data_IF_839291013829
#
_entry.id   IF_839291013829
#
_cell.length_a   1.000
_cell.length_b   1.000
_cell.length_c   1.000
_cell.angle_alpha   90.00
_cell.angle_beta   90.00
_cell.angle_gamma   90.00
#
_symmetry.space_group_name_H-M   'P 1'
#
loop_
_entity.id
_entity.type
_entity.pdbx_description
1 polymer ?
#
# COMPACT_ATOMS: atom_id res chain seq x y z
N UNK A 1 -1.58 30.90 1.59
CA UNK A 1 -2.93 30.82 2.78
C UNK A 1 -2.09 31.51 3.71
N UNK A 2 -1.04 31.26 3.77
CA UNK A 2 -0.53 32.00 5.24
C UNK A 2 -0.52 33.39 5.61
N UNK A 3 0.02 33.47 4.25
CA UNK A 3 0.67 35.31 3.93
C UNK A 3 -0.46 36.30 3.90
N UNK A 4 -1.86 35.78 3.45
CA UNK A 4 -3.09 36.49 2.99
C UNK A 4 -3.71 36.46 4.66
N UNK A 5 -3.66 35.16 4.86
CA UNK A 5 -4.31 35.60 6.14
C UNK A 5 -3.74 36.50 7.61
N UNK A 6 -2.36 36.39 7.27
CA UNK A 6 -1.46 37.37 8.59
C UNK A 6 -1.57 38.55 7.81
N UNK A 7 -1.70 38.84 6.31
CA UNK A 7 -2.16 40.56 5.92
C UNK A 7 -3.38 40.87 6.11
N UNK A 8 -4.32 39.73 6.77
CA UNK A 8 -5.74 40.31 6.47
C UNK A 8 -6.47 40.35 8.02
N UNK A 9 -5.19 39.72 9.06
CA UNK A 9 -5.44 39.66 10.50
C UNK A 9 -4.51 40.43 10.94
N UNK A 10 -3.56 40.93 10.54
CA UNK A 10 -2.69 42.58 10.59
C UNK A 10 -3.45 43.68 10.47
N UNK A 11 -4.23 43.88 9.31
CA UNK A 11 -4.84 44.91 8.63
C UNK A 11 -6.11 44.71 9.82
N UNK A 12 -6.40 43.96 10.15
CA UNK A 12 -7.94 44.21 11.25
C UNK A 12 -7.62 44.58 12.21
N UNK A 13 -6.00 44.08 13.05
CA UNK A 13 -5.72 44.43 14.80
C UNK A 13 -5.03 46.11 14.39
N UNK A 14 -4.56 46.46 13.28
CA UNK A 14 -4.31 47.79 13.02
C UNK A 14 -5.73 48.78 12.91
N UNK A 15 -6.88 48.38 12.60
CA UNK A 15 -8.00 49.36 12.83
C UNK A 15 -8.53 49.05 14.21
N UNK A 16 -8.63 47.52 15.20
CA UNK A 16 -8.58 47.82 16.51
C UNK A 16 -7.71 48.58 17.40
N UNK A 17 -6.74 48.62 16.97
CA UNK A 17 -5.70 49.18 18.09
C UNK A 17 -6.08 50.58 17.79
N UNK A 18 -6.23 51.08 16.14
CA UNK A 18 -6.31 52.52 16.25
C UNK A 18 -7.70 52.98 16.75
N UNK A 19 -8.87 52.08 16.66
CA UNK A 19 -10.42 52.48 17.35
C UNK A 19 -10.23 52.51 18.93
N UNK A 20 -8.88 51.99 19.70
CA UNK A 20 -9.15 51.73 21.44
C UNK A 20 -8.08 53.10 21.51
N UNK A 21 -7.18 52.79 21.03
CA UNK A 21 -5.91 53.81 21.20
C UNK A 21 -6.18 55.04 21.32
N UNK A 22 -6.43 55.47 19.52
CA UNK A 22 -6.54 56.98 19.09
C UNK A 22 -6.75 57.98 20.32
N UNK A 23 -7.99 57.95 20.64
CA UNK A 23 -8.41 58.58 21.66
C UNK A 23 -6.99 59.28 22.76
N UNK A 24 -6.49 58.25 23.24
CA UNK A 24 -5.30 58.59 24.34
C UNK A 24 -4.08 59.58 23.31
N UNK A 25 -4.04 58.46 21.74
CA UNK A 25 -3.17 59.57 21.17
C UNK A 25 -3.52 60.79 20.64
N UNK A 26 -4.30 61.19 20.60
CA UNK A 26 -4.55 62.87 19.40
C UNK A 26 -4.63 64.00 20.78
N UNK A 27 -5.05 63.15 22.00
CA UNK A 27 -4.60 63.88 23.21
C UNK A 27 -3.13 63.96 23.40
N UNK A 28 -2.05 63.49 22.69
CA UNK A 28 -0.63 63.55 22.87
C UNK A 28 0.60 63.79 21.87
N UNK A 29 -0.29 63.76 20.44
CA UNK A 29 0.42 63.65 19.70
C UNK A 29 -0.67 64.08 18.38
N UNK A 30 -1.04 65.28 18.08
CA UNK A 30 -2.15 65.83 16.95
C UNK A 30 -1.70 65.59 15.78
N UNK A 31 -0.28 65.71 15.56
CA UNK A 31 -0.17 65.26 14.16
C UNK A 31 0.76 63.49 13.50
N UNK A 32 0.22 62.65 14.54
CA UNK A 32 -1.43 61.78 14.10
C UNK A 32 -0.99 60.26 13.43
N UNK A 33 -1.52 59.73 12.52
CA UNK A 33 -1.46 57.97 12.41
C UNK A 33 -0.78 57.51 11.87
N UNK A 34 0.78 58.14 11.27
CA UNK A 34 1.64 57.49 11.18
C UNK A 34 2.40 56.90 12.73
N UNK A 35 2.03 57.41 13.32
CA UNK A 35 2.35 56.84 14.90
C UNK A 35 2.53 55.73 15.00
N UNK A 36 1.57 54.87 14.10
CA UNK A 36 1.33 53.53 14.40
C UNK A 36 1.41 52.83 13.25
N UNK A 37 1.31 50.87 13.30
CA UNK A 37 1.60 50.19 12.09
C UNK A 37 1.24 50.60 10.94
N UNK A 38 2.19 50.82 9.88
CA UNK A 38 1.87 50.88 8.59
C UNK A 38 1.32 50.13 7.50
N UNK A 39 0.47 50.45 6.71
CA UNK A 39 0.59 48.74 6.09
C UNK A 39 1.34 48.33 5.32
N UNK A 40 2.42 49.78 5.24
CA UNK A 40 4.09 49.12 4.37
C UNK A 40 4.77 47.92 5.31
N UNK A 41 4.68 48.54 6.65
CA UNK A 41 5.24 47.67 8.22
C UNK A 41 4.59 45.96 8.03
N UNK A 42 3.05 46.28 7.34
CA UNK A 42 2.56 44.73 7.16
C UNK A 42 2.70 44.14 5.94
N UNK A 43 2.79 44.79 4.98
CA UNK A 43 3.87 44.01 3.89
C UNK A 43 5.21 43.42 3.87
N UNK A 44 5.84 44.20 5.07
CA UNK A 44 7.54 43.61 5.24
C UNK A 44 7.40 42.52 6.09
N UNK A 45 6.80 42.41 7.19
CA UNK A 45 6.09 41.43 8.23
C UNK A 45 5.59 39.95 7.16
N UNK A 46 4.56 40.29 6.68
CA UNK A 46 3.74 39.39 5.58
C UNK A 46 5.10 38.79 4.69
N UNK A 47 5.85 39.80 4.19
CA UNK A 47 6.87 39.36 2.96
C UNK A 47 7.99 38.41 3.75
N UNK A 48 8.42 38.80 4.92
CA UNK A 48 9.49 37.84 5.83
C UNK A 48 8.69 37.25 6.56
N UNK A 49 7.22 36.51 6.57
CA UNK A 49 6.82 35.75 7.95
C UNK A 49 7.33 34.67 8.71
N UNK A 50 8.33 34.08 7.29
CA UNK A 50 9.20 32.72 7.83
C UNK A 50 10.22 33.23 8.76
N UNK A 51 10.58 34.32 8.31
CA UNK A 51 11.95 34.90 9.57
C UNK A 51 11.26 35.03 11.01
N UNK A 52 10.28 35.87 10.49
CA UNK A 52 9.51 36.68 12.23
C UNK A 52 8.48 35.09 12.88
N UNK A 53 8.05 34.41 11.91
CA UNK A 53 7.84 33.31 12.76
C UNK A 53 8.88 32.02 13.30
N UNK A 54 10.08 31.98 12.45
CA UNK A 54 11.57 31.52 13.05
C UNK A 54 11.88 32.46 14.65
N UNK A 55 12.14 33.60 14.56
CA UNK A 55 12.23 34.23 15.63
C UNK A 55 11.38 33.77 16.58
N UNK A 56 9.65 33.96 16.35
CA UNK A 56 9.01 33.57 17.39
C UNK A 56 9.00 32.32 18.01
N UNK A 57 9.59 31.05 17.26
CA UNK A 57 10.03 29.78 18.05
C UNK A 57 11.42 29.74 18.69
N UNK A 58 12.31 30.52 18.39
CA UNK A 58 13.85 30.31 18.78
C UNK A 58 13.93 31.64 19.43
N UNK A 59 13.97 31.84 20.73
CA UNK A 59 14.23 32.79 21.84
C UNK A 59 15.94 33.34 20.89
N UNK A 60 16.71 32.32 20.44
CA UNK A 60 18.52 32.44 20.00
C UNK A 60 18.13 33.05 18.57
N UNK A 61 16.87 33.67 17.74
CA UNK A 61 17.36 33.81 16.41
C UNK A 61 18.27 34.92 16.23
N UNK A 62 18.28 35.31 15.52
CA UNK A 62 19.11 36.00 14.84
C UNK A 62 18.76 38.10 14.84
N UNK A 63 19.24 39.04 15.63
CA UNK A 63 18.70 40.07 15.37
C UNK A 63 17.60 40.71 14.37
N UNK A 64 18.42 40.13 12.98
CA UNK A 64 17.24 40.66 11.86
C UNK A 64 15.75 39.79 11.51
N UNK A 65 15.86 38.98 12.53
CA UNK A 65 14.48 38.18 12.31
C UNK A 65 13.59 39.01 13.47
N UNK A 66 13.90 39.61 14.52
CA UNK A 66 13.37 40.26 15.03
C UNK A 66 11.84 41.26 14.67
N UNK A 67 10.92 41.09 15.05
CA UNK A 67 9.69 41.93 14.88
C UNK A 67 10.10 43.78 14.72
N UNK A 68 10.92 44.20 15.58
CA UNK A 68 11.75 45.44 15.39
C UNK A 68 12.42 45.79 14.32
N UNK A 69 12.78 45.11 13.22
CA UNK A 69 13.47 45.33 11.97
C UNK A 69 12.48 45.55 11.11
N UNK A 70 11.24 45.22 11.14
CA UNK A 70 10.43 45.22 10.84
C UNK A 70 9.13 46.54 10.21
N UNK A 71 9.18 47.15 11.65
CA UNK A 71 8.03 47.97 12.07
C UNK A 71 9.03 49.07 12.30
N UNK A 72 8.86 50.29 11.21
CA UNK A 72 9.72 51.66 11.61
C UNK A 72 8.34 52.84 12.37
N UNK A 73 7.59 51.97 12.72
CA UNK A 73 6.29 52.89 13.81
C UNK A 73 7.91 53.46 14.69
N UNK A 74 7.12 54.57 14.80
CA UNK A 74 7.49 55.45 16.36
C UNK A 74 7.25 54.73 17.60
N UNK A 75 6.05 54.35 17.88
CA UNK A 75 5.49 53.95 19.06
C UNK A 75 5.47 52.21 18.58
N UNK A 76 6.62 51.53 18.06
CA UNK A 76 7.34 50.57 17.81
C UNK A 76 7.35 49.56 19.51
N UNK A 77 8.07 50.54 20.48
CA UNK A 77 7.90 49.66 21.61
C UNK A 77 6.54 49.16 22.39
N UNK A 78 5.76 50.34 21.77
CA UNK A 78 4.19 49.80 22.54
C UNK A 78 3.41 49.14 21.59
N UNK A 79 3.37 48.99 20.61
CA UNK A 79 3.16 48.01 19.39
C UNK A 79 3.68 46.71 19.28
N UNK A 80 4.69 46.17 19.15
CA UNK A 80 5.31 45.42 19.45
C UNK A 80 5.28 44.29 20.36
N UNK A 81 5.05 44.91 21.64
CA UNK A 81 4.80 43.59 22.35
C UNK A 81 3.36 42.69 22.20
N UNK A 82 2.08 43.50 21.96
CA UNK A 82 1.04 43.12 21.47
C UNK A 82 0.99 42.59 20.03
N UNK A 83 1.57 42.58 18.79
CA UNK A 83 1.77 42.38 17.81
C UNK A 83 2.25 40.85 17.38
N UNK A 84 3.57 40.95 18.70
CA UNK A 84 4.19 39.41 18.98
C UNK A 84 3.00 38.43 19.47
N UNK A 85 2.61 38.49 20.73
CA UNK A 85 1.14 37.97 21.10
C UNK A 85 0.09 37.43 19.95
N UNK A 86 -0.08 38.55 18.72
CA UNK A 86 -1.21 38.28 17.67
C UNK A 86 -0.23 37.42 16.72
N UNK A 87 1.12 37.75 16.00
CA UNK A 87 1.61 36.87 15.52
C UNK A 87 2.21 35.28 16.07
N UNK A 88 1.70 35.06 17.51
CA UNK A 88 2.29 34.08 18.24
C UNK A 88 0.88 33.30 17.89
N UNK A 89 -0.18 33.68 18.22
CA UNK A 89 -1.05 32.72 18.23
C UNK A 89 -1.61 32.65 16.66
N UNK A 90 -1.31 33.49 15.75
CA UNK A 90 -1.36 32.48 14.09
C UNK A 90 -0.22 31.79 14.28
N UNK A 91 0.32 32.00 14.43
CA UNK A 91 1.87 31.01 14.01
C UNK A 91 1.37 29.62 15.04
N UNK A 92 1.25 29.26 15.71
CA UNK A 92 0.29 28.17 17.05
C UNK A 92 -0.88 27.82 16.03
N UNK A 93 -1.64 28.26 15.31
CA UNK A 93 -2.59 27.81 14.32
C UNK A 93 -2.62 27.40 13.46
N UNK A 94 -1.33 28.05 12.67
CA UNK A 94 -0.84 27.10 11.61
C UNK A 94 0.06 26.02 11.91
N UNK A 95 0.55 25.91 13.04
CA UNK A 95 1.53 24.68 13.36
C UNK A 95 0.12 23.69 13.41
N UNK A 96 -0.99 24.16 14.20
CA UNK A 96 -2.23 22.79 14.22
C UNK A 96 -2.56 22.33 13.60
N UNK A 97 -3.19 23.13 12.06
CA UNK A 97 -3.44 22.93 11.04
C UNK A 97 -2.48 21.99 9.93
N UNK A 98 -1.31 22.39 10.11
CA UNK A 98 -0.13 21.25 9.34
C UNK A 98 -0.35 20.26 10.30
N UNK A 99 0.39 20.12 11.32
CA UNK A 99 -0.56 18.88 11.71
C UNK A 99 -1.33 18.23 11.96
N UNK A 100 -2.52 18.71 11.98
CA UNK A 100 -4.06 17.86 11.72
C UNK A 100 -3.64 18.04 9.89
N UNK A 101 -3.26 18.03 9.49
CA UNK A 101 -3.05 17.88 7.71
C UNK A 101 -2.52 16.76 7.74
N UNK A 102 -1.16 16.18 8.38
CA UNK A 102 -0.42 15.39 8.67
C UNK A 102 -0.73 14.25 9.13
N UNK A 103 -1.81 14.29 10.11
CA UNK A 103 -2.28 13.28 10.33
C UNK A 103 -3.60 12.68 10.05
N UNK A 104 -4.12 13.54 9.52
CA UNK A 104 -5.22 13.35 8.38
C UNK A 104 -4.37 12.40 7.11
N UNK A 105 -3.26 12.84 6.28
CA UNK A 105 -2.63 12.01 5.23
C UNK A 105 -1.95 10.81 5.64
N UNK A 106 -2.03 10.78 7.54
CA UNK A 106 -1.45 9.30 7.62
C UNK A 106 -2.31 8.40 8.18
N UNK A 107 -3.51 8.88 8.69
CA UNK A 107 -4.52 7.80 8.79
C UNK A 107 -5.36 7.66 7.32
N UNK A 108 -5.20 8.05 6.10
CA UNK A 108 -5.96 7.97 4.83
C UNK A 108 -4.92 7.05 4.35
N UNK A 109 -3.47 7.45 4.21
CA UNK A 109 -2.31 5.68 4.05
C UNK A 109 -2.75 4.84 4.46
N UNK A 110 -2.84 4.57 5.88
CA UNK A 110 -3.43 3.54 6.86
C UNK A 110 -4.52 2.60 6.14
N UNK A 111 -5.61 3.51 6.24
CA UNK A 111 -6.77 2.79 5.54
C UNK A 111 -6.72 2.20 4.21
N UNK A 112 -6.07 3.03 2.88
CA UNK A 112 -5.86 2.56 2.24
C UNK A 112 -4.98 1.19 1.91
N UNK A 113 -3.69 1.29 2.92
CA UNK A 113 -2.97 -0.14 3.27
C UNK A 113 -3.98 -1.09 3.95
N UNK A 114 -4.42 -0.77 4.99
CA UNK A 114 -5.56 -2.38 5.61
C UNK A 114 -6.49 -2.99 4.27
N UNK A 115 -7.22 -1.55 3.34
CA UNK A 115 -8.21 -2.33 2.23
C UNK A 115 -7.51 -2.67 1.34
N UNK A 116 -5.93 -2.81 1.23
CA UNK A 116 -4.91 -3.70 0.45
C UNK A 116 -4.80 -4.82 1.07
N UNK A 117 -4.73 -4.62 2.24
CA UNK A 117 -3.98 -5.88 2.84
C UNK A 117 -5.46 -7.09 2.98
N UNK A 118 -6.58 -6.35 3.39
CA UNK A 118 -7.93 -7.22 3.51
C UNK A 118 -8.32 -7.82 1.93
N UNK A 119 -8.20 -7.51 0.54
CA UNK A 119 -7.96 -7.16 -0.61
C UNK A 119 -7.46 -8.85 -1.21
N UNK A 120 -5.76 -8.28 -0.52
CA UNK A 120 -4.78 -9.69 -0.74
C UNK A 120 -5.48 -11.18 0.26
N UNK A 121 -6.00 -10.91 1.21
CA UNK A 121 -6.64 -11.96 2.16
C UNK A 121 -7.66 -12.23 1.71
N UNK A 122 -8.43 -11.78 0.99
CA UNK A 122 -9.68 -12.39 0.37
C UNK A 122 -9.46 -12.99 -0.86
N UNK A 123 -8.86 -12.62 -1.76
CA UNK A 123 -8.06 -13.11 -3.05
C UNK A 123 -7.22 -14.39 -2.85
N UNK A 124 -6.69 -14.51 -1.50
CA UNK A 124 -6.05 -15.50 -1.03
C UNK A 124 -6.83 -16.51 -0.55
N UNK A 125 -7.95 -16.32 -0.07
CA UNK A 125 -8.92 -17.49 0.28
C UNK A 125 -9.46 -17.86 -0.24
N UNK A 126 -10.20 -16.95 -1.58
CA UNK A 126 -10.49 -17.55 -2.45
C UNK A 126 -9.79 -18.01 -3.31
N UNK A 127 -8.70 -18.27 -3.48
CA UNK A 127 -7.83 -19.11 -4.23
C UNK A 127 -7.66 -20.87 -3.58
N UNK A 128 -7.55 -20.32 -2.28
CA UNK A 128 -7.69 -21.89 -1.50
C UNK A 128 -8.29 -22.50 -1.70
N UNK A 129 -10.09 -22.08 -1.56
CA UNK A 129 -11.45 -22.56 -1.50
C UNK A 129 -11.40 -23.15 -3.03
N UNK A 130 -11.00 -22.30 -4.00
CA UNK A 130 -10.84 -22.95 -5.78
C UNK A 130 -9.86 -24.36 -6.10
N UNK A 131 -8.68 -24.33 -4.76
CA UNK A 131 -7.88 -25.68 -4.92
C UNK A 131 -8.91 -26.83 -5.02
N UNK A 132 -9.72 -26.04 -3.15
CA UNK A 132 -9.82 -27.31 -2.08
C UNK A 132 -10.95 -28.33 -3.41
N UNK A 133 -11.92 -27.39 -4.04
CA UNK A 133 -13.14 -27.43 -4.75
C UNK A 133 -12.37 -28.05 -6.01
N UNK A 134 -11.39 -28.17 -6.52
CA UNK A 134 -10.62 -28.90 -7.47
C UNK A 134 -9.74 -30.41 -7.02
N UNK A 135 -9.85 -30.46 -6.32
CA UNK A 135 -9.38 -31.71 -5.26
C UNK A 135 -10.25 -32.69 -4.95
N UNK A 136 -11.29 -32.08 -4.98
CA UNK A 136 -12.36 -32.67 -4.42
C UNK A 136 -13.14 -33.33 -5.84
N UNK A 137 -13.00 -32.61 -7.07
CA UNK A 137 -13.58 -32.88 -8.04
C UNK A 137 -12.79 -33.95 -8.56
N UNK A 138 -11.22 -33.83 -8.23
CA UNK A 138 -10.39 -35.01 -9.01
C UNK A 138 -10.85 -36.04 -8.46
N UNK A 139 -10.46 -36.00 -6.88
CA UNK A 139 -11.19 -37.39 -5.84
C UNK A 139 -12.50 -37.77 -6.31
N UNK A 140 -13.35 -37.30 -6.68
CA UNK A 140 -14.76 -37.73 -7.09
C UNK A 140 -14.57 -38.35 -8.50
N UNK A 141 -13.75 -38.08 -9.38
CA UNK A 141 -13.44 -38.72 -10.90
C UNK A 141 -12.61 -40.09 -10.97
N UNK A 142 -12.04 -39.96 -9.72
CA UNK A 142 -11.13 -41.56 -9.72
C UNK A 142 -12.54 -42.60 -10.05
N UNK A 143 -12.80 -42.86 -10.72
CA UNK A 143 -13.17 -44.06 -11.29
C UNK A 143 -11.69 -44.70 -12.02
N UNK A 144 -11.40 -46.10 -11.50
CA UNK A 144 -10.50 -46.99 -11.46
C UNK A 144 -10.01 -46.89 -12.74
N UNK A 145 -8.78 -45.78 -12.81
CA UNK A 145 -7.85 -45.78 -14.15
C UNK A 145 -7.29 -47.60 -14.65
N UNK A 146 -8.24 -48.01 -15.50
CA UNK A 146 -8.12 -49.31 -16.08
C UNK A 146 -6.66 -49.24 -17.20
N UNK A 147 -5.91 -49.93 -16.49
CA UNK A 147 -4.19 -49.82 -17.11
C UNK A 147 -4.50 -50.24 -18.73
N UNK A 148 -3.77 -48.92 -19.66
CA UNK A 148 -3.50 -49.03 -21.08
C UNK A 148 -3.01 -50.50 -21.13
N UNK A 149 -3.54 -51.55 -21.70
CA UNK A 149 -3.23 -52.82 -21.61
C UNK A 149 -2.65 -52.68 -23.03
N UNK A 150 -1.57 -53.34 -24.14
CA UNK A 150 -1.53 -53.40 -25.30
C UNK A 150 -3.05 -54.97 -25.65
N UNK A 151 -3.27 -54.39 -27.42
CA UNK A 151 -4.46 -56.12 -27.50
C UNK A 151 -3.99 -57.04 -27.04
N UNK A 152 -2.50 -57.36 -27.21
CA UNK A 152 -1.97 -59.14 -26.83
C UNK A 152 -2.53 -59.32 -25.46
N UNK A 153 -2.18 -58.28 -24.81
CA UNK A 153 -2.57 -58.58 -23.05
C UNK A 153 -3.59 -58.68 -22.48
N UNK A 154 -4.79 -57.58 -23.44
CA UNK A 154 -6.11 -57.44 -23.38
C UNK A 154 -6.75 -58.65 -23.38
N UNK A 155 -6.31 -59.52 -24.91
CA UNK A 155 -6.86 -61.06 -25.48
C UNK A 155 -6.59 -61.77 -24.28
N UNK A 156 -5.01 -61.95 -24.01
CA UNK A 156 -4.42 -62.77 -23.00
C UNK A 156 -5.42 -62.95 -21.47
N UNK A 157 -5.63 -61.56 -20.64
CA UNK A 157 -6.28 -61.42 -19.47
C UNK A 157 -7.69 -61.73 -19.58
N UNK A 158 -8.48 -61.75 -20.76
CA UNK A 158 -10.13 -62.03 -20.90
C UNK A 158 -9.89 -63.51 -21.75
N UNK A 159 -9.22 -64.69 -21.87
CA UNK A 159 -8.82 -65.99 -22.08
C UNK A 159 -8.50 -65.99 -20.70
N UNK A 160 -7.67 -65.80 -19.69
CA UNK A 160 -6.98 -66.44 -19.05
C UNK A 160 -7.41 -65.40 -17.54
N UNK A 161 -8.77 -65.00 -16.90
CA UNK A 161 -9.11 -64.41 -16.13
C UNK A 161 -8.61 -64.42 -14.65
N UNK A 162 -8.22 -66.12 -14.28
CA UNK A 162 -7.22 -66.26 -12.89
C UNK A 162 -6.14 -66.51 -13.07
N UNK A 163 -5.32 -65.81 -14.36
CA UNK A 163 -3.76 -66.03 -14.31
C UNK A 163 -3.49 -64.88 -15.21
N UNK A 164 -3.82 -63.69 -14.66
CA UNK A 164 -3.80 -62.19 -15.76
C UNK A 164 -2.01 -61.92 -15.76
N UNK A 165 -1.90 -61.23 -16.85
CA UNK A 165 -0.26 -60.65 -17.23
C UNK A 165 -0.61 -59.04 -16.42
N UNK A 166 0.35 -59.11 -15.42
CA UNK A 166 0.52 -57.39 -15.63
C UNK A 166 1.12 -56.84 -16.68
N UNK A 167 0.44 -56.13 -17.12
CA UNK A 167 1.21 -55.10 -18.59
C UNK A 167 1.19 -53.71 -17.91
N UNK A 168 2.63 -53.36 -17.39
CA UNK A 168 2.57 -52.13 -17.04
C UNK A 168 4.16 -51.59 -18.41
N UNK A 169 3.51 -50.32 -18.75
CA UNK A 169 4.59 -49.55 -19.71
C UNK A 169 4.88 -49.79 -21.25
N UNK A 170 4.32 -51.37 -21.83
CA UNK A 170 5.02 -51.36 -23.35
C UNK A 170 3.62 -51.38 -23.91
N UNK A 171 4.22 -49.82 -24.77
CA UNK A 171 3.17 -49.10 -25.30
C UNK A 171 3.66 -49.74 -27.06
N UNK A 172 4.79 -49.97 -27.26
CA UNK A 172 5.89 -50.31 -28.60
C UNK A 172 6.51 -51.37 -29.01
N UNK A 173 6.60 -51.78 -30.10
CA UNK A 173 7.36 -53.22 -30.45
C UNK A 173 8.51 -53.41 -29.89
N UNK A 174 9.22 -52.77 -29.30
CA UNK A 174 10.54 -52.93 -28.66
C UNK A 174 10.45 -53.58 -27.27
N UNK A 175 9.19 -53.61 -26.86
CA UNK A 175 9.36 -53.61 -25.09
C UNK A 175 8.63 -55.52 -25.24
N UNK A 176 8.98 -56.49 -24.30
CA UNK A 176 8.46 -57.70 -24.20
C UNK A 176 7.33 -57.14 -23.49
N UNK A 177 6.59 -58.15 -24.80
CA UNK A 177 4.75 -58.07 -23.90
C UNK A 177 4.98 -59.17 -23.29
N UNK A 178 4.32 -59.39 -21.73
CA UNK A 178 3.91 -60.51 -21.17
C UNK A 178 3.22 -61.76 -21.52
N UNK A 179 2.14 -60.97 -22.09
CA UNK A 179 0.91 -62.17 -23.10
C UNK A 179 2.38 -63.12 -24.36
N UNK A 180 2.74 -62.37 -24.79
CA UNK A 180 3.99 -62.81 -25.51
C UNK A 180 4.96 -63.90 -25.22
N UNK A 181 5.01 -63.82 -24.23
CA UNK A 181 6.34 -64.49 -23.21
C UNK A 181 5.33 -65.32 -22.53
N UNK A 182 4.16 -65.54 -22.08
CA UNK A 182 3.16 -66.89 -21.86
C UNK A 182 3.00 -67.23 -23.01
N UNK A 183 2.22 -66.88 -23.82
CA UNK A 183 2.56 -67.90 -24.93
C UNK A 183 3.36 -68.75 -25.30
N UNK A 184 5.03 -68.16 -25.09
CA UNK A 184 5.83 -68.69 -26.05
C UNK A 184 6.83 -70.06 -25.13
N UNK A 185 6.02 -69.94 -23.51
CA UNK A 185 6.44 -70.56 -22.36
C UNK A 185 5.39 -72.10 -22.80
N UNK A 186 4.26 -71.86 -23.23
CA UNK A 186 2.84 -72.73 -23.13
C UNK A 186 3.87 -73.66 -24.24
N UNK A 187 4.01 -73.10 -25.43
CA UNK A 187 4.39 -73.98 -26.46
C UNK A 187 5.87 -74.80 -26.04
N UNK A 188 6.84 -74.04 -25.47
CA UNK A 188 8.08 -74.67 -25.62
C UNK A 188 7.58 -75.94 -24.64
N UNK A 189 6.31 -75.76 -23.38
CA UNK A 189 6.11 -76.70 -22.63
C UNK A 189 5.07 -78.17 -23.27
N UNK A 190 5.24 -77.95 -24.66
CA UNK A 190 4.55 -79.16 -25.09
C UNK A 190 5.30 -80.23 -25.80
N UNK A 191 5.17 -81.62 -24.90
CA UNK A 191 6.29 -82.95 -25.22
C UNK A 191 5.74 -83.12 -26.41
N UNK A 192 7.06 -83.50 -27.19
CA UNK A 192 7.37 -84.20 -28.47
C UNK A 192 6.55 -85.64 -27.95
N UNK A 193 5.69 -85.86 -29.06
CA UNK A 193 4.84 -87.60 -29.23
C UNK A 193 6.27 -87.86 -30.02
N UNK A 194 6.98 -88.75 -29.86
CA UNK A 194 7.60 -89.21 -31.19
C UNK A 194 6.43 -90.57 -31.69
N UNK A 195 6.16 -90.08 -32.78
CA UNK A 195 4.68 -91.09 -33.84
C UNK A 195 6.04 -92.53 -33.90
N UNK A 196 5.03 -93.59 -33.67
CA UNK A 196 5.52 -95.03 -34.57
C UNK A 196 5.07 -94.45 -35.81
N UNK A 197 6.21 -95.19 -36.50
CA UNK A 197 6.15 -95.72 -38.18
C UNK A 197 6.31 -96.79 -38.52
N UNK A 198 5.59 -98.06 -38.47
CA UNK A 198 5.67 -99.25 -39.15
C UNK A 198 5.61 -99.56 -40.66
N UNK A 199 6.61 -100.17 -41.09
CA UNK A 199 6.14 -101.03 -42.35
C UNK A 199 7.90 -101.25 -42.88
N UNK A 200 8.66 -101.91 -42.92
CA UNK A 200 8.31 -103.29 -44.15
C UNK A 200 9.05 -104.60 -43.16
#
# INVERSE_FOLDING_TARGET
AVEAEVRTRLAGWKVEMNATLWKEEVELDPLGAEAFLRDADIEDIVSNIAKVFHSIRHDDAPPEFHLTNFIRSRRRRTIIPQLDIVLRELHQRFIEEEEDAARRLAEQRRQREEEKDAAKRKRFAEKCDAKHREAEEKHQNHHGNIPRLCEACRTWNNAHPFDPVKAHGHNKRSAQCPARLKLKETVDAQPVTSGSNVQL
#
